data_IF_342321886079
#
_entry.id   IF_342321886079
#
_cell.length_a   1.000
_cell.length_b   1.000
_cell.length_c   1.000
_cell.angle_alpha   90.00
_cell.angle_beta   90.00
_cell.angle_gamma   90.00
#
_symmetry.space_group_name_H-M   'P 1'
#
loop_
_entity.id
_entity.type
_entity.pdbx_description
1 polymer ?
#
# COMPACT_ATOMS: atom_id res chain seq x y z
N UNK A 1 -13.54 19.60 26.43
CA UNK A 1 -14.30 18.44 25.65
C UNK A 1 -14.43 19.49 24.56
N UNK A 2 -14.54 19.80 23.05
CA UNK A 2 -15.04 20.51 22.22
C UNK A 2 -16.46 19.62 21.46
N UNK A 3 -17.37 19.88 21.64
CA UNK A 3 -18.28 18.96 20.55
C UNK A 3 -18.71 19.58 19.35
N UNK A 4 -17.89 20.01 18.45
CA UNK A 4 -18.58 20.50 17.04
C UNK A 4 -17.70 19.43 15.77
N UNK A 5 -18.41 17.84 16.11
CA UNK A 5 -17.41 17.75 14.37
C UNK A 5 -18.50 17.22 14.05
N UNK A 6 -19.78 17.39 14.32
CA UNK A 6 -21.07 16.27 13.24
C UNK A 6 -21.78 17.55 12.34
N UNK A 7 -21.12 18.81 11.49
CA UNK A 7 -21.38 18.87 10.22
C UNK A 7 -20.27 18.91 9.35
N UNK A 8 -20.07 17.71 8.79
CA UNK A 8 -19.44 17.57 7.28
C UNK A 8 -19.65 16.74 6.56
N UNK A 9 -21.09 16.67 5.33
CA UNK A 9 -21.43 16.16 4.19
C UNK A 9 -22.61 14.92 4.30
N UNK A 10 -23.94 15.35 4.33
CA UNK A 10 -24.34 14.10 3.88
C UNK A 10 -24.00 13.14 3.17
N UNK A 11 -23.44 12.00 3.41
CA UNK A 11 -23.10 10.49 2.56
C UNK A 11 -21.94 9.98 2.18
N UNK A 12 -20.68 10.91 2.23
CA UNK A 12 -19.39 10.39 1.99
C UNK A 12 -18.77 9.09 3.01
N UNK A 13 -18.87 7.83 2.77
CA UNK A 13 -18.06 7.05 3.52
C UNK A 13 -17.03 6.81 3.29
N UNK A 14 -16.35 7.53 4.59
CA UNK A 14 -14.23 7.13 4.50
C UNK A 14 -14.13 6.11 4.00
N UNK A 15 -12.65 6.40 3.14
CA UNK A 15 -12.14 6.01 2.39
C UNK A 15 -11.31 4.43 3.01
N UNK A 16 -11.31 3.59 1.99
CA UNK A 16 -10.45 2.53 3.08
C UNK A 16 -8.88 2.75 2.76
N UNK A 17 -8.21 2.96 3.47
CA UNK A 17 -6.52 3.02 2.93
C UNK A 17 -5.56 1.96 3.42
N UNK A 18 -4.92 0.95 2.20
CA UNK A 18 -4.27 0.16 2.47
C UNK A 18 -3.28 -0.05 2.15
N UNK A 19 -1.74 0.21 2.52
CA UNK A 19 -0.61 0.32 2.84
C UNK A 19 -0.11 -1.13 2.58
N UNK A 20 0.36 -1.86 1.41
CA UNK A 20 0.56 -2.98 0.86
C UNK A 20 2.08 -3.21 1.46
N UNK A 21 2.56 -3.42 2.30
CA UNK A 21 4.41 -4.45 2.37
C UNK A 21 4.38 -5.37 2.21
N UNK A 22 5.94 -5.76 1.79
CA UNK A 22 6.06 -7.25 1.26
C UNK A 22 6.47 -8.10 3.08
N UNK A 23 6.29 -7.54 4.16
CA UNK A 23 6.52 -8.39 5.47
C UNK A 23 5.03 -7.76 6.01
N UNK A 24 4.82 -6.80 6.32
CA UNK A 24 3.30 -5.85 7.04
C UNK A 24 2.24 -5.30 5.61
N UNK A 25 1.41 -5.52 5.87
CA UNK A 25 0.09 -4.63 5.39
C UNK A 25 -0.62 -4.10 6.53
N UNK A 26 -0.65 -2.74 6.56
CA UNK A 26 -1.37 -1.64 7.49
C UNK A 26 -2.82 -1.39 6.34
N UNK A 27 -3.64 -1.32 7.35
CA UNK A 27 -5.04 -0.73 7.00
C UNK A 27 -5.47 -0.06 8.10
N UNK A 28 -6.37 1.31 7.27
CA UNK A 28 -7.13 1.61 8.44
C UNK A 28 -8.24 2.33 7.38
N UNK A 29 -9.07 3.30 7.91
CA UNK A 29 -9.77 4.36 7.32
C UNK A 29 -9.54 5.48 7.00
N UNK A 30 -9.01 6.91 5.87
CA UNK A 30 -8.78 8.20 6.12
C UNK A 30 -9.65 8.91 7.03
N UNK A 31 -8.56 9.68 8.03
CA UNK A 31 -9.45 10.10 9.20
C UNK A 31 -8.68 9.97 10.34
N UNK A 32 -8.81 8.78 10.67
CA UNK A 32 -8.16 8.23 11.67
C UNK A 32 -7.12 8.63 12.09
N UNK A 33 -6.65 8.80 13.26
CA UNK A 33 -4.73 8.90 13.40
C UNK A 33 -3.89 7.80 13.49
N UNK A 34 -4.46 6.26 13.00
CA UNK A 34 -3.61 5.44 12.95
C UNK A 34 -4.29 4.77 12.40
N UNK A 35 -3.43 3.47 11.26
CA UNK A 35 -3.85 1.94 10.89
C UNK A 35 -4.94 1.20 12.23
N UNK A 36 -6.28 0.75 12.02
CA UNK A 36 -7.04 0.08 12.81
C UNK A 36 -6.22 -1.46 12.71
N UNK A 37 -5.76 -1.91 11.45
CA UNK A 37 -4.58 -2.93 11.57
C UNK A 37 -3.45 -3.03 11.48
N UNK A 38 -2.78 -3.67 11.48
CA UNK A 38 -1.26 -4.29 11.07
C UNK A 38 -0.98 -6.03 11.03
N UNK A 39 -0.69 -6.62 9.88
CA UNK A 39 -1.00 -7.69 9.62
C UNK A 39 -0.23 -8.34 9.41
N UNK A 40 0.84 -9.67 9.54
CA UNK A 40 1.85 -9.37 8.02
C UNK A 40 1.23 -9.87 7.08
N UNK A 41 2.06 -9.49 5.76
CA UNK A 41 1.61 -9.79 4.32
C UNK A 41 1.32 -10.92 3.61
N UNK A 42 1.37 -12.23 4.53
CA UNK A 42 0.67 -13.78 4.05
C UNK A 42 -0.30 -14.49 4.55
N UNK A 43 -0.57 -15.28 3.08
CA UNK A 43 -1.97 -16.09 3.43
C UNK A 43 -1.21 -17.47 4.30
N UNK A 44 -2.51 -18.08 4.66
CA UNK A 44 -2.77 -19.54 4.87
C UNK A 44 -3.79 -20.25 4.05
N UNK A 45 -3.63 -21.12 3.63
CA UNK A 45 -3.69 -22.08 2.50
C UNK A 45 -3.70 -23.64 3.33
N UNK A 46 -5.19 -24.12 3.22
CA UNK A 46 -5.48 -24.92 3.98
C UNK A 46 -4.19 -26.32 2.68
N UNK A 47 -3.43 -27.12 3.20
CA UNK A 47 -2.88 -28.21 2.59
C UNK A 47 -1.29 -27.60 2.55
N UNK A 48 -0.74 -26.39 3.18
CA UNK A 48 0.67 -25.85 3.05
C UNK A 48 0.67 -25.86 4.40
N UNK A 49 2.07 -26.33 4.84
CA UNK A 49 2.08 -25.89 6.72
C UNK A 49 3.07 -24.52 6.91
N UNK A 50 3.29 -24.10 5.32
CA UNK A 50 3.99 -22.96 5.62
C UNK A 50 3.46 -21.82 5.29
N UNK A 51 3.33 -20.52 5.65
CA UNK A 51 2.48 -19.06 5.33
C UNK A 51 2.97 -18.49 4.18
N UNK A 52 2.62 -18.64 3.22
CA UNK A 52 2.89 -17.61 1.91
C UNK A 52 2.75 -16.97 1.91
N UNK A 53 3.63 -16.04 1.38
CA UNK A 53 3.79 -14.39 1.13
C UNK A 53 3.10 -14.01 0.06
N UNK A 54 2.28 -12.69 0.21
CA UNK A 54 0.85 -12.38 -0.83
C UNK A 54 1.71 -11.45 -1.74
N UNK A 55 2.58 -10.85 -1.50
CA UNK A 55 3.45 -9.80 -2.27
C UNK A 55 4.80 -10.52 -2.93
N UNK A 56 4.47 -11.11 -4.22
CA UNK A 56 5.61 -11.39 -4.85
C UNK A 56 5.51 -11.20 -6.24
N UNK A 57 6.73 -10.73 -6.89
CA UNK A 57 6.62 -10.03 -8.01
C UNK A 57 6.94 -10.77 -9.27
N UNK A 58 7.30 -12.20 -9.01
CA UNK A 58 8.23 -13.32 -9.82
C UNK A 58 6.68 -14.55 -10.00
N UNK A 59 5.65 -14.19 -10.54
CA UNK A 59 5.07 -15.13 -10.17
C UNK A 59 4.01 -15.18 -11.46
N UNK A 60 2.79 -16.10 -11.77
CA UNK A 60 2.01 -16.03 -12.89
C UNK A 60 0.17 -15.16 -11.98
N UNK A 61 0.01 -14.50 -13.33
CA UNK A 61 -0.67 -13.51 -13.18
C UNK A 61 -1.69 -14.06 -12.14
N UNK A 62 -2.17 -15.62 -12.74
CA UNK A 62 -3.87 -16.04 -12.09
C UNK A 62 -3.33 -16.61 -10.59
N UNK A 63 -2.23 -16.55 -10.30
CA UNK A 63 -1.53 -17.48 -8.92
C UNK A 63 -1.59 -15.98 -8.01
N UNK A 64 -1.18 -14.61 -8.47
CA UNK A 64 -0.75 -13.71 -7.76
C UNK A 64 -2.47 -12.81 -7.59
N UNK A 65 -3.47 -13.29 -8.67
CA UNK A 65 -5.05 -12.88 -8.72
C UNK A 65 -5.51 -13.66 -7.43
N UNK A 66 -5.21 -14.68 -7.31
CA UNK A 66 -5.98 -15.65 -6.57
C UNK A 66 -5.19 -15.16 -4.96
N UNK A 67 -4.35 -15.08 -4.94
CA UNK A 67 -3.59 -14.71 -3.38
C UNK A 67 -4.13 -13.46 -3.54
N UNK A 68 -3.97 -12.23 -3.86
CA UNK A 68 -4.47 -11.31 -3.39
C UNK A 68 -5.65 -10.76 -3.30
N UNK A 69 -6.29 -12.02 -4.33
CA UNK A 69 -8.14 -12.15 -3.64
C UNK A 69 -8.27 -12.33 -2.42
N UNK A 70 -7.72 -13.62 -1.59
CA UNK A 70 -7.78 -14.38 -0.75
C UNK A 70 -7.18 -13.44 0.82
N UNK A 71 -6.70 -12.70 0.31
CA UNK A 71 -5.60 -11.42 1.22
C UNK A 71 -6.14 -10.16 1.34
N UNK A 72 -6.60 -9.79 0.08
CA UNK A 72 -7.69 -8.42 0.82
C UNK A 72 -9.41 -8.97 1.14
N UNK A 73 -9.87 -9.96 1.23
CA UNK A 73 -10.65 -11.09 1.86
C UNK A 73 -10.99 -11.21 3.37
N UNK A 74 -9.38 -11.59 3.70
CA UNK A 74 -9.35 -11.48 4.84
C UNK A 74 -9.15 -10.05 5.59
N UNK A 75 -8.96 -9.09 5.02
CA UNK A 75 -8.49 -7.57 5.35
C UNK A 75 -10.21 -7.01 5.70
N UNK A 76 -10.79 -7.22 4.35
CA UNK A 76 -11.91 -6.24 4.92
C UNK A 76 -12.80 -7.12 5.55
N UNK A 77 -13.33 -8.71 5.51
CA UNK A 77 -14.18 -9.59 6.46
C UNK A 77 -14.29 -10.00 7.90
N UNK A 78 -12.64 -9.88 8.22
CA UNK A 78 -11.85 -9.61 9.53
C UNK A 78 -11.18 -8.56 10.15
N UNK A 79 -10.69 -7.49 9.41
CA UNK A 79 -9.86 -6.55 10.42
C UNK A 79 -11.19 -5.41 10.06
N UNK A 80 -11.21 -4.65 8.91
CA UNK A 80 -12.48 -3.68 8.55
C UNK A 80 -13.73 -3.54 8.91
N UNK A 81 -14.60 -5.12 8.97
CA UNK A 81 -15.44 -5.13 9.15
C UNK A 81 -16.83 -4.72 8.42
N UNK A 82 -16.17 -4.00 6.93
CA UNK A 82 -17.26 -3.30 5.79
C UNK A 82 -16.94 -3.35 4.82
N UNK A 83 -18.04 -3.70 3.85
CA UNK A 83 -18.46 -3.75 2.22
C UNK A 83 -17.51 -2.86 2.00
N UNK A 84 -16.48 -3.45 0.54
CA UNK A 84 -15.90 -2.98 -0.53
C UNK A 84 -16.29 -2.00 -1.46
N UNK A 85 -17.45 -2.75 -1.78
CA UNK A 85 -18.50 -1.87 -2.74
C UNK A 85 -18.89 -0.21 -2.24
N UNK A 86 -18.75 -0.10 -1.07
CA UNK A 86 -19.52 1.11 -0.64
C UNK A 86 -18.50 2.17 -0.14
N UNK A 87 -17.22 1.76 -0.49
CA UNK A 87 -16.35 2.86 0.07
C UNK A 87 -14.89 2.88 -0.98
N UNK A 88 -14.78 3.99 -1.35
CA UNK A 88 -13.31 4.37 -2.15
C UNK A 88 -12.28 3.58 -1.51
N UNK A 89 -10.89 2.95 -2.51
CA UNK A 89 -9.67 2.34 -1.50
C UNK A 89 -8.59 3.33 -2.01
N UNK A 90 -7.95 3.65 -1.25
CA UNK A 90 -6.46 4.38 -1.36
C UNK A 90 -5.90 3.10 -1.37
N UNK A 91 -4.59 2.51 -2.06
CA UNK A 91 -3.51 1.85 -1.89
C UNK A 91 -2.20 2.85 -2.33
N UNK A 92 -1.56 2.24 -0.92
CA UNK A 92 -0.39 2.96 -1.03
C UNK A 92 0.93 1.89 -1.34
N UNK A 93 1.45 2.48 -2.41
CA UNK A 93 2.76 1.77 -2.88
C UNK A 93 3.60 2.61 -2.76
N UNK A 94 4.76 1.78 -3.19
CA UNK A 94 6.23 1.96 -3.62
C UNK A 94 6.60 2.50 -4.95
N UNK A 95 6.91 3.43 -5.18
CA UNK A 95 7.21 4.03 -6.48
C UNK A 95 8.02 2.81 -7.95
N UNK A 96 8.72 2.09 -6.94
CA UNK A 96 9.07 1.25 -7.86
C UNK A 96 8.12 -0.22 -8.13
N UNK A 97 6.92 -0.33 -7.78
CA UNK A 97 6.18 -1.12 -7.68
C UNK A 97 6.06 -1.77 -9.36
N UNK A 98 6.06 -2.98 -9.86
CA UNK A 98 5.98 -3.24 -10.48
C UNK A 98 4.58 -2.75 -11.02
N UNK A 99 4.41 -3.20 -12.57
CA UNK A 99 3.04 -2.82 -13.65
C UNK A 99 2.54 -3.67 -13.30
N UNK A 100 3.11 -5.14 -13.40
CA UNK A 100 2.15 -6.12 -13.10
C UNK A 100 1.20 -6.33 -12.15
N UNK A 101 1.95 -6.18 -11.08
CA UNK A 101 1.88 -6.23 -9.78
C UNK A 101 0.36 -5.56 -9.54
N UNK A 102 0.61 -3.94 -10.18
CA UNK A 102 -0.17 -2.97 -9.96
C UNK A 102 -1.57 -3.34 -10.11
N UNK A 103 -1.49 -3.59 -11.82
CA UNK A 103 -2.75 -4.24 -12.82
C UNK A 103 -3.56 -5.38 -12.09
N UNK A 104 -2.91 -6.21 -11.71
CA UNK A 104 -3.65 -7.46 -11.05
C UNK A 104 -4.40 -6.92 -9.59
N UNK A 105 -4.00 -6.32 -8.75
CA UNK A 105 -4.67 -5.35 -7.83
C UNK A 105 -5.26 -4.83 -8.02
N UNK A 106 -5.32 -3.81 -9.05
CA UNK A 106 -6.55 -3.24 -9.77
C UNK A 106 -7.68 -3.95 -10.01
N UNK A 107 -7.16 -5.12 -10.98
CA UNK A 107 -8.47 -6.13 -11.44
C UNK A 107 -8.86 -6.93 -10.44
N UNK A 108 -8.42 -7.29 -9.39
CA UNK A 108 -9.09 -8.13 -8.15
C UNK A 108 -10.10 -6.97 -7.29
N UNK A 109 -9.54 -5.72 -7.41
CA UNK A 109 -10.53 -4.78 -6.45
C UNK A 109 -11.71 -4.08 -7.57
N UNK A 110 -11.81 -3.90 -8.43
CA UNK A 110 -12.43 -3.33 -9.65
C UNK A 110 -13.08 -4.87 -10.22
N UNK A 111 -13.11 -5.65 -10.40
CA UNK A 111 -13.25 -7.00 -11.08
C UNK A 111 -14.09 -7.80 -10.16
N UNK A 112 -13.32 -8.39 -8.77
CA UNK A 112 -14.26 -9.15 -7.79
C UNK A 112 -14.66 -8.29 -6.49
N UNK A 113 -13.97 -7.18 -6.22
CA UNK A 113 -14.41 -6.10 -4.90
C UNK A 113 -15.53 -5.26 -5.39
N UNK A 114 -15.58 -4.79 -6.74
CA UNK A 114 -16.55 -3.83 -7.53
C UNK A 114 -16.39 -2.36 -6.80
N UNK A 115 -15.65 -2.22 -5.86
CA UNK A 115 -15.13 -1.05 -5.11
C UNK A 115 -15.05 0.34 -6.67
N UNK A 116 -15.89 1.46 -5.76
CA UNK A 116 -16.20 2.40 -6.44
C UNK A 116 -15.12 3.17 -7.50
N UNK A 117 -13.73 3.09 -6.74
CA UNK A 117 -12.46 4.02 -7.35
C UNK A 117 -11.30 3.32 -6.13
N UNK A 118 -10.45 3.49 -6.84
CA UNK A 118 -9.06 2.98 -6.49
C UNK A 118 -7.92 4.25 -6.38
N UNK A 119 -7.54 4.36 -5.61
CA UNK A 119 -6.05 5.93 -5.92
C UNK A 119 -4.73 4.87 -5.52
N UNK A 120 -3.63 4.74 -6.52
CA UNK A 120 -2.47 4.13 -6.03
C UNK A 120 -1.61 5.72 -5.97
N UNK A 121 -1.37 5.55 -4.52
CA UNK A 121 -0.90 6.59 -3.74
C UNK A 121 0.93 6.56 -3.60
N UNK A 122 1.76 7.19 -3.82
CA UNK A 122 3.44 6.85 -3.51
C UNK A 122 3.42 7.05 -2.27
N UNK A 123 4.08 5.94 -1.53
CA UNK A 123 4.68 5.81 -0.42
C UNK A 123 5.03 7.35 0.36
N UNK A 124 6.47 7.64 -0.53
CA UNK A 124 7.06 9.07 0.03
C UNK A 124 6.44 9.94 -0.30
N UNK A 125 5.08 10.14 -0.94
CA UNK A 125 4.88 11.25 -0.88
C UNK A 125 3.84 11.75 0.00
N UNK A 126 3.03 10.51 0.47
CA UNK A 126 2.06 10.12 1.86
C UNK A 126 2.72 10.46 3.25
N UNK A 127 4.08 10.36 3.36
CA UNK A 127 4.80 10.32 4.49
C UNK A 127 5.48 11.80 4.41
N UNK A 128 5.38 12.76 3.19
CA UNK A 128 5.48 13.87 3.27
C UNK A 128 4.23 14.81 3.72
N UNK A 129 3.43 14.62 3.41
CA UNK A 129 2.13 15.38 3.39
C UNK A 129 1.88 15.45 4.94
N UNK A 130 2.10 14.23 5.66
CA UNK A 130 1.77 13.98 7.16
C UNK A 130 2.78 15.15 7.96
N UNK A 131 4.39 15.69 6.96
CA UNK A 131 4.88 16.83 7.70
C UNK A 131 4.36 18.14 7.36
N UNK A 132 3.76 18.09 6.45
CA UNK A 132 3.14 19.51 6.14
C UNK A 132 4.31 20.28 5.06
N UNK A 133 5.41 19.54 4.64
CA UNK A 133 6.29 20.72 4.05
C UNK A 133 6.19 19.88 2.70
N UNK A 134 6.64 21.04 2.16
CA UNK A 134 6.48 20.68 0.65
C UNK A 134 7.80 20.13 0.10
N UNK A 135 8.91 20.18 0.26
CA UNK A 135 10.48 19.65 -0.22
C UNK A 135 10.94 18.81 1.10
N UNK A 136 11.67 17.74 0.69
CA UNK A 136 12.03 17.14 1.67
C UNK A 136 13.03 16.29 1.02
N UNK A 137 13.96 15.19 1.26
CA UNK A 137 14.68 14.04 0.60
C UNK A 137 13.92 12.86 1.99
N UNK A 138 12.82 12.23 1.55
CA UNK A 138 12.39 10.70 2.23
C UNK A 138 13.40 9.79 1.73
N UNK A 139 13.69 9.29 2.91
CA UNK A 139 14.44 7.50 2.85
C UNK A 139 13.61 6.91 3.50
N UNK A 140 13.03 5.59 2.65
CA UNK A 140 12.03 5.02 3.25
C UNK A 140 12.77 3.52 3.44
N UNK A 141 12.91 2.87 4.51
CA UNK A 141 14.11 1.68 4.92
C UNK A 141 12.91 0.43 5.28
N UNK A 142 12.38 -0.40 3.52
CA UNK A 142 12.13 -0.67 3.67
C UNK A 142 12.41 -2.49 3.55
N UNK A 143 11.24 -3.74 3.47
CA UNK A 143 12.15 -4.78 3.78
C UNK A 143 12.89 -5.40 2.73
N UNK A 144 12.59 -5.16 1.53
CA UNK A 144 13.35 -5.35 0.21
C UNK A 144 14.35 -4.50 -0.10
N UNK A 145 14.27 -3.48 -0.21
CA UNK A 145 15.05 -2.48 -0.53
C UNK A 145 14.97 -1.21 0.38
N UNK A 146 16.08 -0.51 0.47
CA UNK A 146 15.98 0.93 1.06
C UNK A 146 15.67 1.89 0.27
N UNK A 147 14.70 3.09 -0.35
CA UNK A 147 14.60 3.64 -0.90
C UNK A 147 14.77 5.41 -0.77
N UNK A 148 15.55 6.12 -1.51
CA UNK A 148 15.75 7.64 -0.79
C UNK A 148 14.98 8.36 -1.87
N UNK A 149 14.37 8.83 -2.23
CA UNK A 149 13.55 10.08 -3.10
C UNK A 149 13.71 11.31 -1.90
N UNK A 150 14.16 12.19 -3.39
CA UNK A 150 13.81 13.98 -3.23
C UNK A 150 12.53 13.97 -3.71
N UNK A 151 12.03 14.87 -2.99
CA UNK A 151 10.37 15.16 -3.24
C UNK A 151 10.32 16.95 -2.95
N UNK A 152 10.14 17.27 -4.31
CA UNK A 152 10.20 18.73 -4.28
C UNK A 152 9.13 19.87 -4.96
N UNK A 153 8.50 20.76 -3.65
CA UNK A 153 6.95 21.36 -4.57
C UNK A 153 6.32 20.08 -4.97
N UNK A 154 5.97 18.88 -4.08
CA UNK A 154 4.83 18.32 -3.73
C UNK A 154 5.16 17.14 -5.10
N UNK A 155 6.91 17.26 -6.19
CA UNK A 155 6.47 16.49 -7.08
C UNK A 155 7.97 15.48 -7.18
N UNK A 156 7.50 14.31 -7.15
CA UNK A 156 8.39 13.44 -7.21
C UNK A 156 9.58 13.37 -8.41
N UNK A 157 10.97 13.91 -7.91
CA UNK A 157 11.95 13.87 -8.88
C UNK A 157 12.37 12.65 -9.02
N UNK A 158 11.47 11.95 -9.84
CA UNK A 158 11.49 10.32 -10.67
C UNK A 158 13.39 10.32 -10.74
N UNK A 159 14.42 11.15 -11.57
CA UNK A 159 15.56 11.26 -11.94
C UNK A 159 16.07 11.11 -11.09
N UNK A 160 16.02 11.01 -9.96
CA UNK A 160 17.40 11.61 -8.43
C UNK A 160 16.72 10.11 -7.42
N UNK A 161 16.76 9.08 -7.80
CA UNK A 161 16.67 8.01 -6.89
C UNK A 161 17.29 7.34 -6.53
N UNK A 162 17.87 7.09 -5.26
CA UNK A 162 18.74 5.98 -4.54
C UNK A 162 18.29 4.63 -4.07
N UNK A 163 18.68 3.93 -4.84
CA UNK A 163 18.22 2.46 -4.22
C UNK A 163 19.44 1.69 -3.85
N UNK A 164 19.27 1.66 -3.00
CA UNK A 164 19.72 0.33 -2.18
C UNK A 164 19.49 -0.24 -1.78
N UNK A 165 19.84 -1.93 -2.75
CA UNK A 165 19.58 -3.09 -2.16
C UNK A 165 20.28 -3.86 -1.29
N UNK A 166 19.08 -4.27 -0.09
CA UNK A 166 20.07 -5.24 1.05
C UNK A 166 20.02 -6.15 0.43
N UNK A 167 20.72 -6.92 -0.48
CA UNK A 167 21.49 -8.22 -0.89
C UNK A 167 22.66 -8.75 0.17
N UNK A 168 22.64 -9.98 1.02
CA UNK A 168 23.34 -10.46 1.81
C UNK A 168 24.76 -9.99 1.15
N UNK A 169 25.56 -9.45 2.26
CA UNK A 169 27.33 -9.36 1.92
C UNK A 169 27.68 -8.25 1.17
N UNK A 170 26.72 -7.35 0.03
CA UNK A 170 27.39 -6.16 -0.45
C UNK A 170 26.49 -5.55 -1.03
N UNK A 171 26.87 -4.20 0.05
CA UNK A 171 25.86 -2.82 -0.86
C UNK A 171 26.26 -2.42 -2.18
N UNK A 172 25.33 -2.87 -3.35
CA UNK A 172 25.26 -2.52 -4.53
C UNK A 172 24.57 -0.98 -4.64
N UNK A 173 24.83 -0.12 -4.54
CA UNK A 173 24.14 1.48 -4.43
C UNK A 173 23.98 1.23 -6.16
N UNK A 174 22.94 1.46 -6.74
CA UNK A 174 22.60 1.60 -8.06
C UNK A 174 22.39 3.13 -8.44
N UNK A 175 23.49 4.11 -8.86
CA UNK A 175 22.36 5.77 -9.29
C UNK A 175 22.36 5.26 -11.00
N UNK A 176 20.88 5.58 -10.60
CA UNK A 176 20.68 5.92 -12.03
C UNK A 176 20.74 7.17 -12.67
N UNK A 177 21.68 7.67 -13.44
CA UNK A 177 21.56 9.17 -14.36
C UNK A 177 20.49 9.20 -14.99
#
# INVERSE_FOLDING_TARGET
MPLYEGLGSSGEKTAVVIDLGEAFTKCGFAGETGPRCIIPSVIKRAGLPKPVKVVQYNINTEELYSYLKEFIHILYFRHLLVNPRDRRVVVIESVLCPSHFRETLTRVLFKYFEVPSVLLAPSHLMALLTLGINSAMVLDCGYRESLVLPVSFLSIITFLFFLIQGVGNSTVGTMYR
#
